data_IF_243961307002
#
_entry.id   IF_243961307002
#
_cell.length_a   1.000
_cell.length_b   1.000
_cell.length_c   1.000
_cell.angle_alpha   90.00
_cell.angle_beta   90.00
_cell.angle_gamma   90.00
#
_symmetry.space_group_name_H-M   'P 1'
#
loop_
_entity.id
_entity.type
_entity.pdbx_description
1 polymer ?
#
# COMPACT_ATOMS: atom_id res chain seq x y z
N UNK A 1 7.57 -11.15 -10.39
CA UNK A 1 7.21 -11.66 -8.99
C UNK A 1 7.04 -12.91 -9.21
N UNK A 2 5.62 -13.65 -9.67
CA UNK A 2 5.74 -15.02 -9.25
C UNK A 2 6.59 -15.67 -9.77
N UNK A 3 7.64 -15.76 -10.78
CA UNK A 3 8.50 -16.86 -11.13
C UNK A 3 9.72 -16.59 -10.02
N UNK A 4 10.33 -15.51 -9.41
CA UNK A 4 10.65 -15.73 -8.11
C UNK A 4 10.69 -16.13 -7.28
N UNK A 5 8.91 -15.78 -6.62
CA UNK A 5 8.44 -16.47 -5.77
C UNK A 5 8.24 -17.91 -6.05
N UNK A 6 7.82 -18.91 -6.93
CA UNK A 6 8.23 -19.86 -7.33
C UNK A 6 9.81 -20.73 -6.74
N UNK A 7 10.40 -19.92 -7.30
CA UNK A 7 12.04 -20.30 -7.44
C UNK A 7 12.63 -20.15 -5.92
N UNK A 8 12.10 -19.32 -4.96
CA UNK A 8 12.41 -19.33 -3.32
C UNK A 8 11.36 -20.25 -2.87
N UNK A 9 10.37 -21.07 -3.04
CA UNK A 9 9.63 -22.05 -2.29
C UNK A 9 9.95 -23.28 -2.81
N UNK A 10 10.72 -23.37 -3.96
CA UNK A 10 11.02 -24.68 -4.54
C UNK A 10 13.06 -25.09 -3.71
N UNK A 11 13.20 -23.72 -3.41
CA UNK A 11 14.95 -23.59 -2.69
C UNK A 11 14.56 -24.34 -1.52
N UNK A 12 13.26 -23.07 -0.69
CA UNK A 12 13.33 -23.62 0.67
C UNK A 12 12.71 -24.92 0.95
N UNK A 13 12.03 -25.37 0.20
CA UNK A 13 11.24 -27.17 0.27
C UNK A 13 12.83 -28.14 0.27
N UNK A 14 13.80 -27.35 -0.62
CA UNK A 14 15.44 -28.19 -0.86
C UNK A 14 16.04 -28.20 0.41
N UNK A 15 15.82 -26.74 1.31
CA UNK A 15 16.43 -26.98 2.25
C UNK A 15 15.72 -27.63 4.00
N UNK A 16 14.65 -27.56 3.46
CA UNK A 16 14.47 -28.28 4.63
C UNK A 16 13.99 -29.66 4.17
N UNK A 17 14.12 -30.23 2.57
CA UNK A 17 13.72 -31.69 3.05
C UNK A 17 15.82 -32.17 3.39
N UNK A 18 16.56 -30.92 2.67
CA UNK A 18 18.43 -31.64 3.88
C UNK A 18 17.92 -31.94 5.09
N UNK A 19 17.26 -30.62 5.81
CA UNK A 19 17.04 -30.48 7.49
C UNK A 19 16.95 -31.84 7.57
N UNK A 20 15.75 -32.70 7.42
CA UNK A 20 15.62 -33.75 7.65
C UNK A 20 15.97 -34.89 7.34
N UNK A 21 16.79 -35.23 5.93
CA UNK A 21 18.22 -36.19 6.40
C UNK A 21 18.96 -36.14 6.95
N UNK A 22 19.70 -34.57 7.26
CA UNK A 22 20.74 -34.66 8.34
C UNK A 22 20.06 -34.74 9.77
N UNK A 23 18.64 -34.69 10.08
CA UNK A 23 18.65 -35.25 11.49
C UNK A 23 17.97 -36.62 11.54
N UNK A 24 17.86 -37.39 10.15
CA UNK A 24 17.72 -38.61 10.32
C UNK A 24 18.79 -39.35 10.28
N UNK A 25 20.27 -38.80 9.88
CA UNK A 25 21.46 -38.82 10.07
C UNK A 25 21.73 -39.34 11.26
N UNK A 26 21.79 -38.03 11.95
CA UNK A 26 22.23 -37.48 13.08
C UNK A 26 21.27 -38.74 14.39
N UNK A 27 20.18 -39.31 14.25
CA UNK A 27 19.56 -40.27 14.83
C UNK A 27 20.23 -41.69 14.59
N UNK A 28 20.30 -41.66 13.13
CA UNK A 28 20.96 -43.17 13.36
C UNK A 28 22.32 -43.48 13.91
N UNK A 29 23.02 -42.25 13.86
CA UNK A 29 24.41 -42.34 14.16
C UNK A 29 24.74 -42.50 15.79
N UNK A 30 23.30 -41.90 16.71
CA UNK A 30 22.87 -41.89 18.05
C UNK A 30 22.50 -43.23 18.53
N UNK A 31 21.75 -43.74 17.67
CA UNK A 31 21.67 -45.30 17.98
C UNK A 31 22.24 -46.37 17.31
N UNK A 32 23.52 -45.99 16.42
CA UNK A 32 24.44 -46.68 16.71
C UNK A 32 25.97 -46.32 17.53
N UNK A 33 25.97 -45.28 18.40
CA UNK A 33 26.41 -45.06 19.63
C UNK A 33 25.76 -45.65 20.96
N UNK A 34 24.97 -45.73 20.99
CA UNK A 34 24.13 -46.51 21.82
C UNK A 34 23.92 -48.22 21.76
N UNK A 35 23.99 -48.85 20.50
CA UNK A 35 24.41 -50.32 19.71
C UNK A 35 25.78 -50.88 20.60
N UNK A 36 26.83 -49.96 20.18
CA UNK A 36 28.20 -49.71 20.49
C UNK A 36 28.37 -49.77 22.08
N UNK A 37 26.93 -50.08 23.25
CA UNK A 37 27.65 -49.92 24.48
C UNK A 37 28.49 -49.09 25.08
N UNK A 38 28.59 -48.05 25.51
CA UNK A 38 29.56 -46.93 26.14
C UNK A 38 30.85 -47.65 25.93
N UNK A 39 31.71 -47.65 25.01
CA UNK A 39 32.93 -47.97 24.68
C UNK A 39 33.54 -46.29 25.09
N UNK A 40 34.33 -46.02 26.18
CA UNK A 40 34.78 -44.72 26.41
C UNK A 40 35.64 -43.99 25.64
N UNK A 41 35.63 -44.24 24.25
CA UNK A 41 36.44 -44.34 23.38
C UNK A 41 35.78 -44.09 21.99
N UNK A 42 34.46 -42.72 21.56
CA UNK A 42 34.60 -42.42 20.33
C UNK A 42 35.79 -41.53 19.80
N UNK A 43 36.05 -42.16 18.86
CA UNK A 43 37.08 -41.48 17.78
C UNK A 43 37.30 -40.65 17.48
N UNK A 44 37.69 -39.35 17.74
CA UNK A 44 38.02 -38.07 17.53
C UNK A 44 37.45 -37.62 16.22
N UNK A 45 38.02 -38.46 15.14
CA UNK A 45 37.16 -37.97 13.88
C UNK A 45 35.25 -38.88 13.91
N UNK A 46 35.14 -38.76 14.83
CA UNK A 46 33.43 -39.46 14.71
C UNK A 46 32.95 -38.05 15.80
N UNK A 47 33.29 -37.66 16.57
CA UNK A 47 33.00 -36.20 17.38
C UNK A 47 33.45 -35.23 16.42
N UNK A 48 34.17 -34.93 15.63
CA UNK A 48 34.20 -33.71 14.81
C UNK A 48 33.13 -33.91 13.73
N UNK A 49 32.96 -35.28 12.76
CA UNK A 49 31.77 -35.16 12.05
C UNK A 49 30.28 -35.01 12.69
N UNK A 50 30.14 -35.77 13.73
CA UNK A 50 28.78 -35.66 14.39
C UNK A 50 28.95 -33.00 14.96
N UNK A 51 29.85 -32.82 15.29
CA UNK A 51 29.71 -31.33 15.59
C UNK A 51 29.73 -30.52 14.73
N UNK A 52 30.39 -31.14 13.12
CA UNK A 52 30.24 -30.79 11.54
C UNK A 52 28.94 -31.00 11.45
N UNK A 53 28.14 -31.87 11.25
CA UNK A 53 26.71 -32.28 10.87
C UNK A 53 25.60 -31.25 11.66
N UNK A 54 26.13 -31.30 12.95
CA UNK A 54 25.50 -30.39 14.18
C UNK A 54 24.95 -29.02 13.55
N UNK A 55 26.11 -28.62 13.40
CA UNK A 55 26.56 -27.18 13.25
C UNK A 55 26.11 -26.35 11.61
N UNK A 56 25.90 -27.74 10.64
CA UNK A 56 25.33 -27.15 9.34
C UNK A 56 23.91 -27.22 9.85
N UNK A 57 23.35 -28.11 10.55
CA UNK A 57 21.33 -28.11 10.71
C UNK A 57 21.44 -27.11 11.43
N UNK A 58 21.89 -26.33 12.45
CA UNK A 58 21.57 -25.73 13.20
C UNK A 58 21.83 -24.07 12.40
N UNK A 59 22.52 -24.13 11.48
CA UNK A 59 22.92 -22.77 10.28
C UNK A 59 21.98 -23.10 9.21
N UNK A 60 21.21 -23.87 8.52
CA UNK A 60 20.14 -24.61 8.36
C UNK A 60 19.04 -23.58 8.44
N UNK A 61 18.76 -24.44 9.76
CA UNK A 61 17.26 -23.62 10.97
C UNK A 61 17.69 -22.08 11.01
N UNK A 62 18.29 -21.75 11.37
CA UNK A 62 18.79 -20.28 11.02
C UNK A 62 18.12 -19.66 9.90
N UNK A 63 19.07 -19.98 8.99
CA UNK A 63 18.55 -19.77 7.60
C UNK A 63 17.09 -19.40 6.93
N UNK A 64 16.49 -20.83 7.14
CA UNK A 64 14.98 -21.03 7.43
C UNK A 64 14.01 -20.34 8.05
N UNK A 65 14.31 -19.67 9.34
CA UNK A 65 13.94 -19.43 10.29
C UNK A 65 13.87 -17.57 9.97
N UNK A 66 15.19 -17.10 9.41
CA UNK A 66 15.28 -15.90 8.42
C UNK A 66 14.62 -15.58 7.17
N UNK A 67 14.21 -16.76 6.48
CA UNK A 67 13.41 -16.75 5.29
C UNK A 67 11.91 -16.80 5.48
N UNK A 68 11.48 -17.09 6.62
CA UNK A 68 10.26 -17.08 6.98
C UNK A 68 9.51 -16.02 7.77
N UNK A 69 10.52 -15.47 8.28
CA UNK A 69 10.52 -14.10 9.17
C UNK A 69 10.40 -13.14 7.96
N UNK A 70 11.42 -12.77 6.63
CA UNK A 70 10.97 -12.23 5.41
C UNK A 70 10.27 -12.41 4.73
N UNK A 71 9.25 -13.35 4.59
CA UNK A 71 7.92 -13.67 3.82
C UNK A 71 6.78 -13.13 4.89
N UNK A 72 7.14 -13.87 5.94
CA UNK A 72 5.88 -12.98 6.77
C UNK A 72 5.93 -11.36 6.99
N UNK A 73 7.38 -10.35 6.74
CA UNK A 73 7.12 -9.30 6.58
C UNK A 73 6.96 -8.49 5.33
N UNK A 74 6.65 -9.27 4.40
CA UNK A 74 6.68 -9.00 3.09
C UNK A 74 5.53 -8.85 2.78
N UNK A 75 4.37 -10.25 3.40
CA UNK A 75 3.09 -10.32 3.17
C UNK A 75 2.50 -9.40 4.16
N UNK A 76 2.57 -8.52 5.61
CA UNK A 76 2.52 -7.81 6.09
C UNK A 76 2.54 -6.34 5.47
N UNK A 77 3.56 -5.83 4.69
CA UNK A 77 3.67 -4.91 4.26
C UNK A 77 2.95 -4.97 2.99
N UNK A 78 2.97 -5.79 1.88
CA UNK A 78 1.51 -6.35 1.08
C UNK A 78 -0.01 -5.62 1.75
N UNK A 79 -0.61 -6.43 2.79
CA UNK A 79 -1.57 -6.01 3.38
C UNK A 79 -1.44 -4.27 4.05
N UNK A 80 -0.71 -3.82 4.64
CA UNK A 80 -0.58 -2.75 4.80
C UNK A 80 -0.83 -1.69 3.89
N UNK A 81 -0.02 -1.71 2.79
CA UNK A 81 0.21 -0.85 1.57
C UNK A 81 -1.43 -1.02 1.13
N UNK A 82 -2.39 -2.16 0.74
CA UNK A 82 -3.03 -2.77 0.20
C UNK A 82 -4.52 -1.74 1.07
N UNK A 83 -4.28 -1.91 2.51
CA UNK A 83 -4.98 -0.89 3.64
C UNK A 83 -4.97 0.39 3.05
N UNK A 84 -3.77 1.25 3.23
CA UNK A 84 -3.21 2.48 3.17
C UNK A 84 -3.82 2.48 1.75
N UNK A 85 -4.02 2.30 0.93
CA UNK A 85 -4.50 2.21 -0.68
C UNK A 85 -6.02 2.95 -0.64
N UNK A 86 -6.37 1.87 0.31
CA UNK A 86 -8.09 1.57 0.28
C UNK A 86 -8.53 2.58 1.18
N UNK A 87 -8.16 2.96 2.28
CA UNK A 87 -8.16 4.48 3.23
C UNK A 87 -8.13 5.55 2.30
N UNK A 88 -6.79 5.79 1.58
CA UNK A 88 -6.63 6.60 0.77
C UNK A 88 -8.07 6.91 -0.22
N UNK A 89 -8.16 6.26 -0.85
CA UNK A 89 -9.76 5.84 -1.99
C UNK A 89 -10.66 6.22 -0.98
N UNK A 90 -11.07 6.11 0.17
CA UNK A 90 -11.83 6.43 1.11
C UNK A 90 -11.83 7.75 1.58
N UNK A 91 -11.16 8.06 1.93
CA UNK A 91 -11.04 9.14 1.90
C UNK A 91 -10.84 10.82 0.59
N UNK A 92 -10.46 10.36 0.16
CA UNK A 92 -10.53 11.02 -1.34
C UNK A 92 -12.18 11.04 -2.03
N UNK A 93 -12.92 9.94 -2.32
CA UNK A 93 -13.94 9.54 -2.45
C UNK A 93 -15.04 10.71 -1.56
N UNK A 94 -14.58 11.07 -0.37
CA UNK A 94 -15.71 11.21 0.97
C UNK A 94 -15.06 12.84 0.79
N UNK A 95 -14.44 13.50 0.33
CA UNK A 95 -14.09 14.54 0.11
C UNK A 95 -14.53 15.15 -1.17
N UNK A 96 -14.29 14.57 -2.05
CA UNK A 96 -14.91 14.87 -3.76
C UNK A 96 -16.26 14.77 -3.55
N UNK A 97 -17.21 13.77 -2.53
CA UNK A 97 -18.64 13.92 -2.51
C UNK A 97 -18.46 15.40 -1.81
N UNK A 98 -18.26 15.48 -0.60
CA UNK A 98 -18.41 17.16 0.00
C UNK A 98 -18.40 17.74 -0.62
N UNK A 99 -17.13 18.61 -1.38
CA UNK A 99 -16.85 19.39 -2.04
C UNK A 99 -18.13 19.65 -3.43
N UNK A 100 -18.41 18.37 -4.14
CA UNK A 100 -19.60 18.48 -5.11
C UNK A 100 -20.84 18.78 -5.06
N UNK A 101 -20.70 18.26 -3.44
CA UNK A 101 -22.34 18.57 -2.78
C UNK A 101 -22.80 20.22 -2.63
N UNK A 102 -21.58 20.96 -1.93
CA UNK A 102 -21.33 22.12 -1.83
C UNK A 102 -21.49 23.08 -2.89
N UNK A 103 -20.75 22.75 -3.95
CA UNK A 103 -20.62 23.42 -5.20
C UNK A 103 -22.27 23.00 -6.14
N UNK A 104 -22.47 22.05 -5.80
CA UNK A 104 -23.96 21.96 -6.52
C UNK A 104 -24.54 22.67 -5.42
N UNK A 105 -24.73 22.79 -4.35
CA UNK A 105 -25.54 23.36 -3.47
C UNK A 105 -25.75 25.18 -3.92
N UNK A 106 -24.13 26.11 -4.27
CA UNK A 106 -23.72 27.27 -4.56
C UNK A 106 -24.62 27.21 -6.35
N UNK A 107 -23.93 26.42 -6.81
CA UNK A 107 -24.91 26.62 -8.12
C UNK A 107 -26.00 26.70 -8.47
N UNK A 108 -26.67 26.02 -7.62
CA UNK A 108 -28.27 25.94 -7.30
C UNK A 108 -28.81 27.48 -6.96
N UNK A 109 -28.22 27.68 -5.67
CA UNK A 109 -28.43 29.27 -5.64
C UNK A 109 -28.82 30.37 -6.00
N UNK A 110 -27.50 29.98 -7.11
CA UNK A 110 -27.03 31.19 -7.73
C UNK A 110 -27.69 31.29 -9.18
N UNK A 111 -28.28 30.07 -10.08
CA UNK A 111 -28.43 29.63 -11.11
C UNK A 111 -29.64 29.79 -11.41
N UNK A 112 -30.95 29.23 -9.62
CA UNK A 112 -32.01 28.87 -9.89
C UNK A 112 -31.78 26.91 -10.71
N UNK A 113 -30.63 26.61 -10.99
CA UNK A 113 -30.51 25.25 -12.06
C UNK A 113 -30.45 25.35 -13.24
N UNK A 114 -30.12 26.49 -13.84
CA UNK A 114 -30.50 26.99 -15.11
C UNK A 114 -28.91 26.08 -15.70
N UNK A 115 -28.15 26.04 -14.74
CA UNK A 115 -26.36 25.43 -15.21
C UNK A 115 -26.27 24.47 -14.53
N UNK A 116 -25.67 23.59 -14.77
CA UNK A 116 -24.59 22.49 -14.37
C UNK A 116 -23.63 23.10 -13.28
N UNK A 117 -23.98 22.30 -12.24
CA UNK A 117 -22.39 22.87 -11.68
C UNK A 117 -21.17 22.13 -11.89
N UNK A 118 -20.26 22.79 -11.78
CA UNK A 118 -18.82 22.25 -11.65
C UNK A 118 -18.69 20.84 -11.04
N UNK A 119 -17.71 20.00 -11.48
CA UNK A 119 -17.72 18.75 -11.31
C UNK A 119 -15.57 18.77 -10.47
N UNK A 120 -15.17 18.06 -9.49
CA UNK A 120 -14.18 17.79 -9.10
C UNK A 120 -14.24 16.06 -8.94
N UNK A 121 -13.15 15.46 -9.68
CA UNK A 121 -13.33 14.13 -9.47
C UNK A 121 -11.71 13.91 -9.25
N UNK A 122 -11.39 13.10 -8.34
CA UNK A 122 -9.95 12.41 -8.12
C UNK A 122 -9.74 10.91 -8.83
N UNK A 123 -9.43 10.82 -9.34
CA UNK A 123 -8.51 9.98 -10.34
C UNK A 123 -7.66 8.61 -9.45
N UNK A 124 -6.80 9.87 -8.39
CA UNK A 124 -6.12 9.04 -7.50
C UNK A 124 -5.26 10.52 -6.63
N UNK A 125 -4.37 9.38 -5.82
CA UNK A 125 -3.94 10.66 -4.36
C UNK A 125 -3.41 12.12 -5.28
N UNK A 126 -2.83 12.03 -6.33
CA UNK A 126 -2.07 13.31 -6.80
C UNK A 126 -2.89 13.66 -8.35
N UNK A 127 -3.74 13.27 -8.34
CA UNK A 127 -4.40 12.98 -10.30
C UNK A 127 -5.71 13.72 -9.75
N UNK A 128 -6.35 14.53 -10.68
CA UNK A 128 -7.72 15.08 -10.10
C UNK A 128 -8.26 15.42 -11.81
N UNK A 129 -9.43 15.68 -12.41
CA UNK A 129 -10.37 16.34 -13.08
C UNK A 129 -11.15 17.05 -12.58
N UNK A 130 -11.25 18.94 -12.73
CA UNK A 130 -12.22 19.05 -13.20
C UNK A 130 -12.72 20.02 -14.06
N UNK A 131 -13.95 20.15 -14.39
CA UNK A 131 -14.59 20.32 -14.90
C UNK A 131 -15.83 21.12 -14.51
N UNK A 132 -16.84 21.83 -15.66
CA UNK A 132 -17.76 22.78 -15.64
C UNK A 132 -18.29 22.10 -16.88
N UNK A 133 -19.32 21.33 -17.00
CA UNK A 133 -20.57 20.64 -17.39
C UNK A 133 -21.00 21.70 -18.65
N UNK A 134 -21.58 21.81 -19.70
CA UNK A 134 -22.59 22.34 -20.70
C UNK A 134 -21.77 23.49 -21.05
N UNK A 135 -20.43 24.62 -20.60
CA UNK A 135 -19.93 25.69 -21.16
C UNK A 135 -18.60 25.77 -21.34
N UNK A 136 -18.22 25.84 -22.61
CA UNK A 136 -16.56 25.50 -23.17
C UNK A 136 -16.15 27.04 -23.06
N UNK A 137 -16.62 28.14 -22.67
CA UNK A 137 -16.61 29.53 -22.53
C UNK A 137 -15.73 29.85 -21.76
N UNK A 138 -14.65 30.41 -21.36
CA UNK A 138 -13.76 30.96 -20.38
C UNK A 138 -14.17 31.17 -19.41
N UNK A 139 -15.61 32.39 -19.19
CA UNK A 139 -15.96 33.16 -18.23
C UNK A 139 -16.97 31.69 -17.18
N UNK A 140 -17.36 30.67 -17.49
CA UNK A 140 -17.92 29.55 -16.74
C UNK A 140 -16.63 28.69 -16.59
N UNK A 141 -15.45 28.48 -16.77
CA UNK A 141 -14.78 28.29 -16.06
C UNK A 141 -13.89 29.12 -15.20
N UNK A 142 -13.74 30.06 -15.41
CA UNK A 142 -13.60 31.50 -13.78
C UNK A 142 -14.59 30.98 -13.06
N UNK A 143 -16.47 31.05 -13.51
CA UNK A 143 -17.13 30.71 -12.32
C UNK A 143 -16.92 29.20 -11.57
N UNK A 144 -17.05 28.08 -12.43
CA UNK A 144 -16.70 27.26 -11.44
C UNK A 144 -15.75 27.32 -10.99
N UNK A 145 -14.40 27.91 -10.86
CA UNK A 145 -13.45 28.04 -10.12
C UNK A 145 -13.56 29.07 -8.77
N UNK A 146 -14.43 29.99 -8.77
CA UNK A 146 -14.94 30.86 -7.68
C UNK A 146 -16.05 29.94 -6.76
N UNK A 147 -17.14 28.99 -7.41
CA UNK A 147 -17.74 28.31 -6.61
C UNK A 147 -17.01 27.24 -6.24
N UNK A 148 -15.92 26.78 -6.67
CA UNK A 148 -14.94 25.47 -5.89
C UNK A 148 -14.55 26.40 -4.93
N UNK A 149 -14.04 27.41 -5.05
CA UNK A 149 -12.78 27.87 -4.04
C UNK A 149 -13.83 28.10 -2.81
N UNK A 150 -15.49 28.83 -2.67
CA UNK A 150 -16.72 29.22 -1.81
C UNK A 150 -16.76 28.26 -1.14
N UNK A 151 -16.83 27.03 -1.98
CA UNK A 151 -17.15 25.61 -1.41
C UNK A 151 -16.03 25.38 -0.54
N UNK A 152 -14.90 24.95 -0.97
CA UNK A 152 -13.46 24.66 0.01
C UNK A 152 -13.26 25.49 1.39
N UNK A 153 -13.83 26.97 1.09
CA UNK A 153 -13.54 27.98 1.80
C UNK A 153 -14.50 27.73 3.14
N UNK A 154 -15.49 27.02 2.89
CA UNK A 154 -16.94 26.91 3.52
C UNK A 154 -16.51 25.42 4.43
N UNK A 155 -15.88 24.79 4.06
CA UNK A 155 -15.79 23.21 3.91
C UNK A 155 -14.32 22.80 5.57
N UNK A 156 -13.37 24.09 5.08
CA UNK A 156 -12.33 24.16 5.17
C UNK A 156 -12.19 25.44 7.06
N UNK A 157 -11.31 25.31 7.27
CA UNK A 157 -10.74 26.26 8.39
C UNK A 157 -9.86 27.42 7.78
N UNK A 158 -10.22 27.45 6.58
CA UNK A 158 -9.20 28.70 5.92
C UNK A 158 -9.39 30.02 6.22
N UNK A 159 -8.52 30.93 6.61
CA UNK A 159 -9.08 32.00 7.10
C UNK A 159 -9.63 33.10 5.96
N UNK A 160 -8.99 32.67 4.76
CA UNK A 160 -9.11 33.82 3.55
C UNK A 160 -8.98 32.94 2.40
N UNK A 161 -9.49 33.38 1.53
CA UNK A 161 -9.10 33.28 -0.07
C UNK A 161 -8.64 34.50 -1.19
N UNK A 162 -7.83 34.52 -1.79
CA UNK A 162 -7.86 35.89 -2.95
C UNK A 162 -7.83 35.49 -4.56
N UNK A 163 -8.98 36.34 -5.15
CA UNK A 163 -8.59 36.03 -6.17
C UNK A 163 -7.99 36.96 -7.03
N UNK A 164 -7.62 36.91 -8.16
CA UNK A 164 -7.00 37.76 -9.16
C UNK A 164 -8.30 38.62 -9.99
N UNK A 165 -8.10 39.36 -9.76
CA UNK A 165 -8.97 40.67 -10.96
C UNK A 165 -9.40 40.39 -12.37
N UNK A 166 -8.29 39.17 -12.77
CA UNK A 166 -8.74 38.63 -13.84
C UNK A 166 -9.86 37.64 -14.31
N UNK A 167 -9.77 37.18 -12.78
CA UNK A 167 -11.05 35.99 -12.59
C UNK A 167 -12.02 36.51 -13.03
N UNK A 168 -12.33 37.86 -12.31
CA UNK A 168 -14.01 38.26 -12.30
C UNK A 168 -14.29 39.55 -13.28
N UNK A 169 -12.95 39.71 -14.03
CA UNK A 169 -13.55 40.38 -15.58
C UNK A 169 -13.71 39.96 -16.28
N UNK A 170 -13.91 38.23 -15.94
CA UNK A 170 -14.20 37.08 -17.71
C UNK A 170 -15.28 36.71 -17.04
N UNK A 171 -15.43 36.57 -15.89
CA UNK A 171 -17.52 36.59 -15.09
C UNK A 171 -18.57 37.74 -15.89
N UNK A 172 -19.36 37.25 -16.21
CA UNK A 172 -20.51 38.22 -17.10
C UNK A 172 -21.36 38.84 -15.76
N UNK A 173 -21.28 40.27 -15.41
CA UNK A 173 -21.97 41.41 -14.52
C UNK A 173 -22.93 40.63 -14.01
N UNK A 174 -24.03 39.67 -14.99
CA UNK A 174 -25.25 39.18 -14.12
C UNK A 174 -25.16 37.91 -13.33
N UNK A 175 -23.47 37.66 -13.24
CA UNK A 175 -23.36 36.22 -12.23
C UNK A 175 -22.24 36.73 -11.21
N UNK A 176 -22.02 38.01 -10.97
CA UNK A 176 -21.15 38.67 -9.90
C UNK A 176 -22.37 39.15 -8.66
N UNK A 177 -23.37 39.72 -9.05
CA UNK A 177 -24.89 40.10 -8.27
C UNK A 177 -25.56 39.38 -7.64
#
# INVERSE_FOLDING_TARGET
ASILDGQFAAERDSVQREIEDLQSQVASVNDQIRELGMVGNLSKEFLDRHSEIKGRIDALKTQNEAYLTLTDLQDARKKADDMLKSAIETILSDIEQAINDKMKEYNDSLFAERHKPPHLHFNEYNSYRFETPDDTGTGSNYKGMVIFDLAVLNLTALPAIAHDSLILKNISDGSID
#
